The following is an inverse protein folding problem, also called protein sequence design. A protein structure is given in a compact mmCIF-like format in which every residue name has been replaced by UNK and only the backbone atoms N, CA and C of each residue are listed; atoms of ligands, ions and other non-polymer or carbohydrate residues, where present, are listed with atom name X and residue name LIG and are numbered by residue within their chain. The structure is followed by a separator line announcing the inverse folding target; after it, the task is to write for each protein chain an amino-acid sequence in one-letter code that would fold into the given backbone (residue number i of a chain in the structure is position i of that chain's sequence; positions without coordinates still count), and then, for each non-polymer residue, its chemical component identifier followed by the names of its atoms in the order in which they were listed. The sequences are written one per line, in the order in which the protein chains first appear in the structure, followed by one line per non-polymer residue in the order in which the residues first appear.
data_IF_623273374322
#
_entry.id   IF_623273374322
#
_cell.length_a   1.000
_cell.length_b   1.000
_cell.length_c   1.000
_cell.angle_alpha   90.00
_cell.angle_beta   90.00
_cell.angle_gamma   90.00
#
_symmetry.space_group_name_H-M   'P 1'
#
loop_
_entity.id
_entity.type
_entity.pdbx_description
1 polymer ?
#
# COMPACT_ATOMS: atom_id res chain seq x y z
N UNK A 1 34.92 26.82 -2.21
CA UNK A 1 34.37 26.30 -3.15
C UNK A 1 32.51 25.89 -3.21
N UNK A 2 31.62 26.74 -3.37
CA UNK A 2 30.00 26.22 -3.26
C UNK A 2 30.13 25.33 -4.59
N UNK A 3 29.33 24.14 -4.26
CA UNK A 3 29.01 22.68 -4.91
C UNK A 3 28.26 23.50 -6.08
N UNK A 4 28.42 23.64 -7.43
CA UNK A 4 27.55 23.84 -8.56
C UNK A 4 26.26 22.64 -8.31
N UNK A 5 25.26 23.50 -7.89
CA UNK A 5 23.78 22.33 -8.06
C UNK A 5 23.80 22.11 -9.57
N UNK A 6 23.50 21.21 -9.96
CA UNK A 6 23.45 20.94 -11.83
C UNK A 6 21.99 21.46 -11.87
N UNK A 7 21.58 22.01 -12.82
CA UNK A 7 20.44 22.81 -12.91
C UNK A 7 19.52 21.42 -13.17
N UNK A 8 18.31 21.21 -12.19
CA UNK A 8 16.82 20.36 -12.50
C UNK A 8 16.59 20.63 -13.22
N UNK A 9 16.20 19.69 -14.17
CA UNK A 9 15.89 19.47 -15.15
C UNK A 9 14.38 19.07 -15.01
N UNK A 10 13.54 20.23 -15.46
CA UNK A 10 12.10 19.71 -14.77
C UNK A 10 11.20 18.84 -15.74
N UNK A 11 11.73 18.14 -16.78
CA UNK A 11 11.33 17.09 -17.48
C UNK A 11 11.89 15.29 -17.11
N UNK A 12 12.94 15.65 -16.76
CA UNK A 12 13.47 14.95 -15.73
C UNK A 12 12.37 14.26 -14.19
N UNK A 13 12.43 15.39 -13.85
CA UNK A 13 11.74 15.70 -12.57
C UNK A 13 10.39 15.19 -12.22
N UNK A 14 9.36 15.32 -14.05
CA UNK A 14 8.14 15.25 -13.85
C UNK A 14 8.55 13.54 -14.14
N UNK A 15 9.04 12.82 -14.88
CA UNK A 15 8.93 11.66 -15.33
C UNK A 15 9.16 10.85 -13.99
N UNK A 16 10.03 11.37 -13.00
CA UNK A 16 10.82 10.22 -12.28
C UNK A 16 9.26 10.76 -11.17
N UNK A 17 8.45 11.72 -10.86
CA UNK A 17 7.24 12.13 -10.37
C UNK A 17 6.31 11.20 -10.66
N UNK A 18 6.04 10.66 -11.83
CA UNK A 18 5.29 9.98 -12.83
C UNK A 18 5.12 8.86 -12.26
N UNK A 19 6.35 8.33 -11.85
CA UNK A 19 6.86 6.78 -12.43
C UNK A 19 6.44 6.42 -10.78
N UNK A 20 7.01 7.23 -9.96
CA UNK A 20 6.56 7.25 -8.56
C UNK A 20 5.23 7.13 -7.95
N UNK A 21 4.40 7.72 -8.64
CA UNK A 21 2.66 8.11 -8.89
C UNK A 21 2.06 6.75 -8.96
N UNK A 22 2.96 5.64 -10.06
CA UNK A 22 2.29 5.17 -10.97
C UNK A 22 2.57 3.48 -10.02
N UNK A 23 3.49 3.57 -9.09
CA UNK A 23 4.63 2.21 -8.23
C UNK A 23 3.10 2.44 -6.77
N UNK A 24 2.89 3.87 -6.42
CA UNK A 24 2.43 4.09 -5.25
C UNK A 24 0.36 3.38 -5.90
N UNK A 25 0.21 4.06 -6.89
CA UNK A 25 -1.08 3.46 -7.34
C UNK A 25 -0.61 1.84 -7.17
N UNK A 26 0.09 1.21 -8.07
CA UNK A 26 0.20 -0.26 -7.74
C UNK A 26 -0.01 -0.99 -6.54
N UNK A 27 1.26 0.09 -5.34
CA UNK A 27 0.80 -0.29 -4.25
C UNK A 27 -0.55 -0.38 -3.32
N UNK A 28 -1.04 0.43 -4.02
CA UNK A 28 -2.76 0.60 -3.43
C UNK A 28 -3.54 -0.71 -4.08
N UNK A 29 -3.78 -1.07 -4.84
CA UNK A 29 -4.06 -1.29 -6.06
C UNK A 29 -4.02 -3.06 -4.71
N UNK A 30 -2.39 -3.38 -4.55
CA UNK A 30 -2.07 -4.46 -3.90
C UNK A 30 -3.03 -4.91 -2.85
N UNK A 31 -2.45 -3.62 -1.80
CA UNK A 31 -3.05 -3.48 -0.41
C UNK A 31 -4.51 -4.13 -0.45
N UNK A 32 -5.50 -3.14 -1.56
CA UNK A 32 -7.04 -3.43 -1.93
C UNK A 32 -6.95 -4.66 -1.76
N UNK A 33 -6.34 -5.67 -2.52
CA UNK A 33 -7.37 -7.55 -2.84
C UNK A 33 -6.28 -7.69 -1.80
N UNK A 34 -5.62 -7.52 -0.98
CA UNK A 34 -4.94 -8.44 0.16
C UNK A 34 -6.38 -7.68 1.60
N UNK A 35 -6.77 -6.72 1.40
CA UNK A 35 -8.43 -6.32 2.00
C UNK A 35 -8.98 -7.09 1.82
N UNK A 36 -9.55 -7.83 0.75
CA UNK A 36 -10.61 -8.02 -0.05
C UNK A 36 -10.66 -9.48 0.45
N UNK A 37 -9.40 -9.77 -0.02
CA UNK A 37 -8.64 -11.62 0.42
C UNK A 37 -9.24 -11.79 1.46
N UNK A 38 -8.70 -10.89 2.88
CA UNK A 38 -8.87 -11.27 4.16
C UNK A 38 -10.04 -11.31 4.66
N UNK A 39 -11.05 -10.84 4.23
CA UNK A 39 -12.52 -10.04 4.29
C UNK A 39 -12.98 -11.87 4.02
N UNK A 40 -12.73 -11.90 2.74
CA UNK A 40 -13.60 -13.19 2.48
C UNK A 40 -13.44 -14.53 2.89
N UNK A 41 -11.81 -14.65 3.26
CA UNK A 41 -11.88 -15.80 4.88
C UNK A 41 -12.07 -15.36 5.75
N UNK A 42 -12.14 -14.47 6.17
CA UNK A 42 -12.64 -14.48 7.49
C UNK A 42 -13.85 -14.49 7.79
N UNK A 43 -14.83 -13.91 6.44
CA UNK A 43 -16.22 -14.40 6.36
C UNK A 43 -16.51 -15.99 6.27
N UNK A 44 -15.71 -16.69 5.57
CA UNK A 44 -15.52 -18.54 5.48
C UNK A 44 -14.76 -19.28 6.63
N UNK A 45 -13.93 -18.25 7.94
CA UNK A 45 -13.43 -19.12 8.81
C UNK A 45 -15.07 -18.62 9.91
N UNK A 46 -15.80 -17.25 9.77
CA UNK A 46 -16.68 -16.90 10.88
C UNK A 46 -17.42 -17.94 10.53
N UNK A 47 -18.18 -18.48 9.18
CA UNK A 47 -19.35 -19.64 9.39
C UNK A 47 -18.71 -20.71 9.90
N UNK A 48 -17.81 -21.41 9.35
CA UNK A 48 -16.84 -22.54 10.02
C UNK A 48 -17.05 -22.86 11.83
N UNK A 49 -16.65 -21.58 12.44
CA UNK A 49 -16.34 -21.23 13.78
C UNK A 49 -17.75 -21.46 14.22
N UNK A 50 -19.25 -20.98 13.98
CA UNK A 50 -20.08 -20.93 14.23
C UNK A 50 -20.81 -22.30 14.19
N UNK A 51 -20.00 -23.09 12.94
CA UNK A 51 -20.79 -24.95 13.32
C UNK A 51 -20.16 -25.38 13.96
N UNK A 52 -18.63 -25.17 14.13
CA UNK A 52 -18.21 -25.69 15.26
C UNK A 52 -18.23 -25.48 16.84
N UNK A 53 -18.85 -24.28 16.87
CA UNK A 53 -19.32 -23.64 18.12
C UNK A 53 -21.04 -24.65 18.64
N UNK A 54 -21.72 -24.47 17.24
CA UNK A 54 -22.39 -25.30 17.66
C UNK A 54 -22.48 -27.24 18.27
N UNK A 55 -21.78 -27.43 17.11
CA UNK A 55 -21.22 -28.80 17.53
C UNK A 55 -20.77 -29.01 18.30
N UNK A 56 -19.57 -28.67 19.63
CA UNK A 56 -19.25 -28.27 20.73
C UNK A 56 -20.14 -27.99 21.60
N UNK A 57 -21.45 -27.59 21.48
CA UNK A 57 -22.77 -27.10 22.22
C UNK A 57 -23.14 -28.46 22.81
N UNK A 58 -23.82 -29.20 21.65
CA UNK A 58 -24.32 -30.51 21.51
C UNK A 58 -23.46 -31.29 21.95
N UNK A 59 -21.98 -31.37 21.69
CA UNK A 59 -21.03 -32.78 22.11
C UNK A 59 -20.99 -32.62 23.85
N UNK A 60 -21.10 -31.55 24.09
CA UNK A 60 -21.04 -31.12 25.17
C UNK A 60 -21.96 -31.48 26.01
N UNK A 61 -23.81 -31.14 25.80
CA UNK A 61 -24.25 -31.78 26.33
C UNK A 61 -24.90 -33.26 26.64
N UNK A 62 -24.18 -33.81 25.52
CA UNK A 62 -23.80 -36.02 24.97
C UNK A 62 -23.07 -35.43 26.51
N UNK A 63 -21.52 -35.38 27.15
CA UNK A 63 -20.56 -35.45 27.85
C UNK A 63 -21.36 -35.39 28.93
N UNK A 64 -22.14 -34.46 29.24
CA UNK A 64 -22.96 -34.51 30.59
C UNK A 64 -23.65 -35.52 31.08
N UNK A 65 -25.00 -35.93 30.00
CA UNK A 65 -25.83 -36.73 30.00
C UNK A 65 -24.86 -38.64 30.05
N UNK A 66 -23.87 -38.71 29.50
CA UNK A 66 -23.22 -39.91 29.89
C UNK A 66 -21.88 -39.70 31.50
N UNK A 67 -21.83 -38.32 31.46
CA UNK A 67 -21.25 -38.17 32.78
C UNK A 67 -22.30 -38.44 34.28
N UNK A 68 -23.16 -38.43 33.51
CA UNK A 68 -24.82 -39.05 34.94
C UNK A 68 -25.00 -40.21 34.72
N UNK A 69 -25.18 -40.60 33.24
CA UNK A 69 -25.17 -42.43 33.35
C UNK A 69 -24.01 -42.87 34.53
N UNK A 70 -22.47 -42.60 33.76
CA UNK A 70 -21.78 -43.33 34.19
C UNK A 70 -21.69 -43.24 35.73
N UNK A 71 -21.62 -42.00 36.43
CA UNK A 71 -21.88 -42.18 38.43
C UNK A 71 -23.08 -42.89 38.50
N UNK A 72 -24.09 -43.35 37.59
CA UNK A 72 -25.22 -43.93 38.33
C UNK A 72 -24.68 -45.88 38.56
N UNK A 73 -24.16 -45.91 36.72
CA UNK A 73 -23.52 -46.75 36.73
C UNK A 73 -22.38 -47.60 37.74
N UNK A 74 -22.03 -46.31 38.16
CA UNK A 74 -20.64 -47.00 39.20
C UNK A 74 -21.50 -46.64 40.40
N UNK A 75 -22.35 -46.18 40.78
CA UNK A 75 -23.09 -46.62 42.15
C UNK A 75 -23.96 -47.56 42.49
N UNK A 76 -24.21 -48.50 41.21
CA UNK A 76 -25.11 -49.63 41.06
C UNK A 76 -23.97 -50.43 41.24
N UNK A 77 -23.21 -50.69 40.92
CA UNK A 77 -21.62 -51.47 40.36
C UNK A 77 -21.05 -51.58 41.96
N UNK A 78 -20.89 -50.53 43.18
CA UNK A 78 -20.81 -50.37 44.48
C UNK A 78 -21.97 -50.98 45.76
N UNK A 79 -22.94 -50.30 44.93
CA UNK A 79 -24.15 -51.32 45.60
C UNK A 79 -24.59 -52.87 45.87
N UNK A 80 -24.38 -53.45 44.51
CA UNK A 80 -23.98 -54.61 44.25
C UNK A 80 -22.56 -55.36 44.95
N UNK A 81 -21.78 -54.60 45.02
CA UNK A 81 -20.86 -54.93 45.49
C UNK A 81 -20.71 -55.13 46.87
N UNK A 82 -21.39 -54.45 47.33
CA UNK A 82 -21.62 -54.37 49.22
C UNK A 82 -22.26 -55.44 49.45
N UNK A 83 -23.31 -55.39 48.52
CA UNK A 83 -24.48 -56.71 48.93
C UNK A 83 -24.28 -57.63 48.25
N UNK A 84 -23.11 -58.44 47.71
CA UNK A 84 -22.83 -59.45 46.78
C UNK A 84 -22.96 -60.84 47.33
N UNK A 85 -23.20 -61.21 48.36
CA UNK A 85 -23.97 -62.30 48.76
C UNK A 85 -25.66 -62.38 48.68
N UNK A 86 -25.87 -61.17 48.91
CA UNK A 86 -27.39 -61.42 48.06
C UNK A 86 -27.48 -60.91 46.91
N UNK A 87 -26.72 -60.52 46.03
CA UNK A 87 -27.19 -60.61 44.58
C UNK A 87 -26.10 -61.25 43.60
N UNK A 88 -25.45 -62.08 44.05
CA UNK A 88 -24.28 -63.00 43.28
C UNK A 88 -23.44 -62.61 42.38
N UNK A 89 -23.02 -63.28 41.59
CA UNK A 89 -22.31 -63.36 40.70
C UNK A 89 -22.43 -62.67 39.22
N UNK A 90 -23.44 -62.81 38.73
CA UNK A 90 -24.46 -62.58 37.29
C UNK A 90 -24.76 -61.03 37.31
N UNK A 91 -24.95 -60.94 38.55
CA UNK A 91 -25.42 -59.73 38.57
C UNK A 91 -24.33 -58.36 38.85
N UNK A 92 -22.96 -58.84 40.07
CA UNK A 92 -21.93 -57.86 39.73
C UNK A 92 -21.32 -57.93 38.25
N UNK A 93 -21.43 -58.98 37.48
CA UNK A 93 -20.73 -58.77 36.30
C UNK A 93 -21.63 -58.16 35.33
N UNK A 94 -22.93 -58.48 35.40
CA UNK A 94 -23.42 -57.43 34.42
C UNK A 94 -23.20 -56.07 34.82
N UNK A 95 -23.46 -55.65 36.51
CA UNK A 95 -23.27 -54.41 36.74
C UNK A 95 -21.66 -53.70 36.61
N UNK A 96 -20.45 -54.44 36.30
CA UNK A 96 -19.48 -54.26 35.94
C UNK A 96 -19.55 -53.86 34.53
N UNK A 97 -19.98 -54.50 33.60
CA UNK A 97 -19.87 -54.66 32.21
C UNK A 97 -20.91 -53.34 31.77
N UNK A 98 -21.54 -52.83 32.70
CA UNK A 98 -22.36 -51.76 32.26
C UNK A 98 -21.74 -50.51 32.22
N UNK A 99 -21.13 -50.71 33.69
CA UNK A 99 -20.50 -49.32 33.85
C UNK A 99 -19.07 -49.06 33.25
N UNK A 100 -18.15 -50.38 32.89
CA UNK A 100 -17.08 -50.21 32.26
C UNK A 100 -17.81 -49.77 30.47
N UNK A 101 -18.77 -50.28 30.24
CA UNK A 101 -18.79 -49.70 28.54
C UNK A 101 -19.48 -48.34 28.44
N UNK A 102 -20.10 -47.32 29.90
CA UNK A 102 -20.58 -45.95 30.24
C UNK A 102 -19.19 -45.69 30.29
N UNK A 103 -18.11 -45.64 30.75
CA UNK A 103 -16.82 -45.01 31.18
C UNK A 103 -16.20 -45.18 29.89
N UNK A 104 -16.07 -46.25 29.01
CA UNK A 104 -15.13 -46.20 27.70
C UNK A 104 -16.06 -45.02 26.63
N UNK A 105 -17.22 -44.94 26.95
CA UNK A 105 -17.78 -44.58 25.47
C UNK A 105 -17.77 -42.56 26.36
N UNK A 106 -17.93 -42.44 27.62
CA UNK A 106 -17.69 -41.39 28.15
C UNK A 106 -16.29 -41.10 27.47
N UNK A 107 -14.85 -41.84 27.92
CA UNK A 107 -13.99 -41.61 27.61
C UNK A 107 -13.72 -40.56 26.21
N UNK A 108 -14.36 -41.34 24.94
CA UNK A 108 -14.24 -41.61 24.08
C UNK A 108 -15.11 -40.28 23.31
N UNK A 109 -15.94 -39.97 24.01
CA UNK A 109 -16.86 -38.45 23.72
C UNK A 109 -15.91 -37.24 24.42
N UNK A 110 -14.96 -37.59 25.49
CA UNK A 110 -14.66 -36.07 25.87
C UNK A 110 -13.35 -36.10 25.57
N UNK A 111 -12.52 -37.02 24.41
CA UNK A 111 -11.54 -36.77 23.84
C UNK A 111 -12.60 -36.00 22.38
N UNK A 112 -13.39 -36.00 21.61
CA UNK A 112 -13.73 -35.64 20.56
C UNK A 112 -14.21 -34.09 20.83
N UNK A 113 -14.73 -33.83 22.15
CA UNK A 113 -15.15 -32.52 22.91
C UNK A 113 -13.97 -31.60 23.08
N UNK A 114 -12.63 -32.40 23.45
CA UNK A 114 -11.31 -31.48 23.53
C UNK A 114 -10.90 -31.29 21.69
N UNK A 115 -10.66 -32.26 21.10
CA UNK A 115 -10.29 -32.16 19.56
C UNK A 115 -11.43 -30.67 19.16
N UNK A 116 -12.63 -31.31 19.54
CA UNK A 116 -13.21 -29.83 19.22
C UNK A 116 -13.51 -28.54 19.22
N UNK A 117 -12.87 -28.31 20.61
CA UNK A 117 -12.94 -27.30 21.20
C UNK A 117 -11.42 -26.69 20.91
N UNK A 118 -10.00 -27.57 20.60
CA UNK A 118 -9.01 -27.49 20.22
C UNK A 118 -9.31 -26.78 18.40
N UNK A 119 -10.14 -26.92 18.07
CA UNK A 119 -10.29 -26.43 16.59
C UNK A 119 -11.23 -25.16 16.61
N UNK A 120 -12.15 -25.50 17.15
CA UNK A 120 -12.83 -24.00 17.38
C UNK A 120 -11.72 -22.63 17.97
N UNK A 121 -10.88 -23.23 18.85
CA UNK A 121 -9.91 -22.18 19.41
C UNK A 121 -9.12 -21.85 18.16
N UNK A 122 -8.54 -22.57 17.52
CA UNK A 122 -7.53 -22.51 16.37
C UNK A 122 -8.42 -21.63 15.13
N UNK A 123 -9.92 -21.74 14.95
CA UNK A 123 -10.59 -20.84 14.19
C UNK A 123 -10.70 -19.49 14.47
N UNK A 124 -11.14 -19.69 16.04
CA UNK A 124 -10.78 -17.94 16.23
C UNK A 124 -9.72 -17.23 16.60
N UNK A 125 -8.38 -17.91 16.79
CA UNK A 125 -7.39 -17.34 16.56
C UNK A 125 -7.29 -16.71 15.10
N UNK A 126 -7.63 -17.48 14.32
CA UNK A 126 -7.21 -17.28 12.49
C UNK A 126 -8.45 -15.62 12.49
N UNK A 127 -9.54 -16.01 12.90
CA UNK A 127 -10.28 -15.06 12.67
C UNK A 127 -10.05 -13.48 13.14
N UNK A 128 -9.76 -14.03 14.67
CA UNK A 128 -8.47 -12.11 15.24
C UNK A 128 -7.46 -12.06 14.28
N UNK A 129 -6.96 -12.76 13.79
CA UNK A 129 -5.38 -12.27 12.94
C UNK A 129 -5.93 -12.01 11.73
N UNK A 130 -7.26 -11.96 11.00
CA UNK A 130 -8.21 -11.69 9.28
C UNK A 130 -8.46 -10.20 9.80
N UNK A 131 -8.93 -10.31 10.91
CA UNK A 131 -9.31 -9.02 11.38
C UNK A 131 -7.98 -7.87 11.40
N UNK A 132 -7.34 -8.16 12.13
CA UNK A 132 -5.91 -7.42 12.28
C UNK A 132 -5.59 -7.61 11.19
N UNK A 133 -5.31 -8.52 10.22
CA UNK A 133 -5.04 -8.30 8.56
C UNK A 133 -5.68 -6.76 7.83
N UNK A 134 -6.68 -7.05 8.01
CA UNK A 134 -7.72 -5.95 7.19
C UNK A 134 -7.35 -4.46 7.83
N UNK A 135 -7.70 -4.65 9.42
CA UNK A 135 -7.56 -3.24 9.85
C UNK A 135 -5.92 -2.42 9.50
N UNK A 136 -4.57 -3.32 9.34
CA UNK A 136 -3.49 -2.99 8.70
C UNK A 136 -3.51 -2.54 7.23
N UNK A 137 -4.53 -3.39 6.26
CA UNK A 137 -4.48 -3.14 5.18
C UNK A 137 -5.14 -1.65 4.73
N UNK A 138 -6.49 -1.10 5.56
CA UNK A 138 -6.71 -0.22 5.65
C UNK A 138 -6.59 1.16 6.31
N UNK A 139 -5.45 1.00 7.06
CA UNK A 139 -4.72 2.11 7.44
C UNK A 139 -3.52 2.39 6.53
N UNK A 140 -2.99 1.18 6.08
CA UNK A 140 -2.08 1.53 4.36
C UNK A 140 -2.66 1.80 3.69
N UNK A 141 -3.64 1.33 3.28
CA UNK A 141 -4.85 2.25 1.79
C UNK A 141 -4.98 3.74 2.54
N UNK A 142 -5.08 4.08 3.77
CA UNK A 142 -5.16 5.38 3.75
C UNK A 142 -4.19 6.38 3.82
N UNK A 143 -2.52 5.51 4.37
CA UNK A 143 -1.41 6.49 4.62
C UNK A 143 -1.12 6.32 2.47
N UNK A 144 -1.45 5.50 2.00
CA UNK A 144 -0.99 5.74 0.20
C UNK A 144 -2.12 6.92 -0.01
N UNK A 145 -3.43 6.97 -0.03
CA UNK A 145 -3.94 8.11 -0.19
C UNK A 145 -3.68 9.31 -0.31
N UNK A 146 -2.97 9.29 1.40
CA UNK A 146 -2.83 11.00 1.81
C UNK A 146 -0.86 11.34 1.21
N UNK A 147 -0.45 10.30 0.94
CA UNK A 147 0.96 10.39 0.01
C UNK A 147 0.53 10.52 -1.44
N UNK A 148 -0.25 9.76 -1.83
CA UNK A 148 -1.03 10.25 -3.41
C UNK A 148 -1.26 11.77 -3.53
N UNK A 149 -2.20 12.04 -2.54
CA UNK A 149 -2.42 13.42 -2.36
C UNK A 149 -1.60 14.47 -2.30
N UNK A 150 -0.57 14.32 -1.53
CA UNK A 150 0.59 14.92 -0.95
C UNK A 150 1.48 15.09 -2.34
N UNK A 151 1.62 13.89 -3.18
CA UNK A 151 2.64 14.18 -4.69
C UNK A 151 2.15 14.68 -5.60
N UNK A 152 0.08 14.61 -6.07
CA UNK A 152 -0.08 14.75 -7.41
C UNK A 152 -0.26 16.36 -7.02
N UNK A 153 -0.52 17.14 -5.52
CA UNK A 153 -0.64 18.50 -5.40
C UNK A 153 0.55 19.37 -5.13
N UNK A 154 1.37 19.03 -4.30
CA UNK A 154 1.96 19.86 -4.01
C UNK A 154 3.45 20.00 -4.57
N UNK A 155 3.77 18.80 -5.50
CA UNK A 155 4.93 17.85 -6.11
C UNK A 155 5.07 18.90 -7.37
N UNK A 156 3.28 18.26 -7.95
CA UNK A 156 3.24 18.97 -9.45
C UNK A 156 3.71 20.68 -9.36
N UNK A 157 3.02 21.31 -8.59
CA UNK A 157 2.70 22.39 -8.21
C UNK A 157 4.75 23.37 -8.41
N UNK A 158 5.47 22.25 -7.82
CA UNK A 158 6.35 22.31 -7.97
C UNK A 158 7.49 22.33 -9.48
N UNK A 159 7.36 21.52 -9.34
CA UNK A 159 7.45 21.13 -11.24
C UNK A 159 7.24 22.54 -11.78
N UNK A 160 5.75 22.88 -12.18
CA UNK A 160 5.50 23.71 -12.71
C UNK A 160 6.14 25.04 -12.83
N UNK A 161 6.00 25.76 -11.22
CA UNK A 161 6.79 26.39 -10.97
C UNK A 161 8.82 26.21 -11.70
N UNK A 162 9.55 25.61 -11.77
CA UNK A 162 10.42 24.81 -11.95
C UNK A 162 10.65 25.48 -13.34
N UNK A 163 9.58 24.85 -14.24
CA UNK A 163 9.59 24.89 -15.64
C UNK A 163 9.52 26.30 -16.07
N UNK A 164 8.65 27.37 -14.96
CA UNK A 164 8.68 28.55 -15.45
C UNK A 164 9.48 28.95 -15.25
N UNK A 165 10.36 29.41 -14.48
CA UNK A 165 11.49 29.33 -14.07
C UNK A 165 12.95 29.37 -14.96
N UNK A 166 12.80 28.12 -15.40
CA UNK A 166 13.51 27.73 -16.44
C UNK A 166 12.95 28.34 -17.84
N UNK A 167 11.80 28.69 -18.20
CA UNK A 167 11.57 28.73 -19.58
C UNK A 167 12.11 30.46 -19.26
N UNK A 168 11.72 31.36 -18.20
CA UNK A 168 11.85 32.65 -17.90
C UNK A 168 13.54 32.66 -18.28
N UNK A 169 14.30 32.05 -17.54
CA UNK A 169 16.20 32.14 -17.82
C UNK A 169 16.43 32.05 -19.31
N UNK A 170 15.45 30.86 -19.94
CA UNK A 170 15.98 31.17 -21.37
C UNK A 170 15.56 31.87 -22.42
N UNK A 171 14.15 32.64 -22.06
CA UNK A 171 13.86 33.90 -22.85
C UNK A 171 14.81 35.44 -22.13
N UNK A 172 15.17 34.93 -20.98
CA UNK A 172 16.52 36.27 -20.48
C UNK A 172 17.20 36.08 -21.32
N UNK A 173 18.04 34.83 -21.30
CA UNK A 173 19.46 34.87 -22.09
C UNK A 173 18.97 35.13 -24.20
N UNK A 174 17.68 34.87 -24.37
CA UNK A 174 17.58 35.07 -25.51
C UNK A 174 17.57 36.57 -26.04
N UNK A 175 16.97 37.14 -24.44
CA UNK A 175 16.60 38.69 -24.59
C UNK A 175 18.33 39.42 -25.33
N UNK A 176 19.27 39.03 -23.88
CA UNK A 176 20.46 39.25 -23.49
C UNK A 176 21.34 39.30 -24.99
N UNK A 177 21.49 38.25 -25.65
CA UNK A 177 22.22 38.32 -27.10
C UNK A 177 21.49 39.33 -27.88
N UNK A 178 19.88 38.78 -28.31
CA UNK A 178 19.38 40.42 -29.27
C UNK A 178 19.87 41.40 -28.89
N UNK A 179 19.77 42.01 -27.62
CA UNK A 179 20.57 43.41 -26.84
C UNK A 179 21.93 43.12 -27.20
N UNK A 180 22.92 42.41 -27.34
CA UNK A 180 24.50 42.75 -27.24
C UNK A 180 24.47 42.37 -29.59
N UNK A 181 23.39 41.47 -29.73
CA UNK A 181 23.08 41.90 -31.05
C UNK A 181 23.17 43.46 -31.86
N UNK A 182 22.26 44.11 -31.03
CA UNK A 182 22.01 45.53 -31.45
C UNK A 182 22.69 46.52 -31.20
N UNK A 183 23.02 46.29 -29.76
CA UNK A 183 24.50 47.08 -29.24
C UNK A 183 25.95 46.53 -30.27
N UNK A 184 26.21 46.08 -31.04
CA UNK A 184 26.64 45.25 -31.99
C UNK A 184 26.49 46.16 -33.41
N UNK A 185 24.86 46.08 -33.60
CA UNK A 185 24.88 46.96 -34.95
C UNK A 185 24.85 48.56 -34.89
N UNK A 186 24.15 48.83 -33.81
CA UNK A 186 24.20 50.07 -33.50
C UNK A 186 26.11 50.95 -33.10
N UNK A 187 26.54 50.13 -32.74
CA UNK A 187 28.25 50.21 -33.10
C UNK A 187 28.65 50.47 -34.25
N UNK A 188 28.49 49.63 -35.23
CA UNK A 188 28.50 49.22 -36.84
C UNK A 188 28.06 50.82 -36.92
N UNK A 189 27.04 51.05 -36.92
CA UNK A 189 26.40 52.31 -37.52
C UNK A 189 27.04 53.69 -36.79
N UNK A 190 27.38 53.58 -35.48
CA UNK A 190 27.68 54.85 -35.26
C UNK A 190 29.25 54.76 -35.94
N UNK A 191 30.20 54.16 -36.08
CA UNK A 191 31.53 53.29 -36.75
C UNK A 191 31.76 54.00 -38.21
N UNK A 192 30.34 53.88 -38.84
CA UNK A 192 30.33 53.93 -40.18
C UNK A 192 30.15 55.41 -40.77
N UNK A 193 29.34 55.83 -39.32
CA UNK A 193 28.99 57.38 -39.54
C UNK A 193 29.78 58.37 -39.66
N UNK A 194 31.13 58.00 -39.34
CA UNK A 194 32.33 59.12 -39.13
C UNK A 194 32.79 58.89 -40.54
N UNK A 195 32.76 57.38 -41.20
CA UNK A 195 33.22 56.74 -42.24
C UNK A 195 32.39 57.45 -43.87
N UNK A 196 31.13 57.71 -43.57
CA UNK A 196 30.40 58.16 -44.48
C UNK A 196 30.29 59.26 -44.87
N UNK A 197 30.84 60.32 -43.98
CA UNK A 197 30.87 61.98 -43.64
C UNK A 197 32.10 61.66 -44.50
N UNK A 198 33.13 61.55 -44.07
CA UNK A 198 34.29 61.29 -44.71
C UNK A 198 34.23 61.08 -46.29
N UNK A 199 33.86 60.21 -46.48
CA UNK A 199 33.42 59.65 -48.01
C UNK A 199 32.62 60.66 -48.82
N UNK A 200 32.09 61.15 -48.00
CA UNK A 200 31.06 62.69 -48.58
C UNK A 200 31.75 63.65 -48.87
N UNK A 201 32.87 64.00 -48.28
CA UNK A 201 33.78 65.18 -48.40
C UNK A 201 34.55 65.18 -49.77
N UNK A 202 35.11 63.86 -49.58
CA UNK A 202 36.49 63.07 -50.86
C UNK A 202 35.76 63.49 -52.57
N UNK A 203 34.19 63.44 -52.66
CA UNK A 203 33.87 63.60 -53.95
C UNK A 203 32.63 64.78 -54.57
N UNK A 204 33.69 66.44 -54.08
CA UNK A 204 32.58 66.96 -55.16
C UNK A 204 34.22 67.86 -55.61
N UNK A 205 34.81 67.78 -56.67
CA UNK A 205 34.72 68.33 -57.51
C UNK A 205 34.13 69.13 -58.00
N UNK A 206 34.20 70.91 -58.77
CA UNK A 206 34.79 71.01 -60.42
C UNK A 206 35.44 72.34 -60.34
N UNK A 207 36.05 72.62 -61.01
CA UNK A 207 36.14 72.17 -62.52
C UNK A 207 36.76 73.42 -63.48
N UNK A 208 37.24 73.06 -64.67
CA UNK A 208 37.30 73.83 -65.95
C UNK A 208 38.12 75.49 -65.50
N UNK A 209 39.33 75.67 -66.40
CA UNK A 209 39.92 76.50 -66.89
C UNK A 209 40.50 76.51 -68.13
N UNK A 210 39.42 76.76 -69.57
CA UNK A 210 40.27 77.32 -70.60
C UNK A 210 39.68 78.30 -70.72
N UNK A 211 40.20 79.68 -71.60
CA UNK A 211 40.69 79.63 -72.63
C UNK A 211 42.13 80.60 -72.64
N UNK A 212 42.03 81.08 -74.15
CA UNK A 212 41.81 81.12 -75.38
C UNK A 212 42.93 81.26 -76.65
N UNK A 213 43.06 81.63 -77.54
CA UNK A 213 44.00 81.10 -78.86
C UNK A 213 44.56 82.38 -79.38
N UNK A 214 45.70 82.64 -79.73
CA UNK A 214 46.12 83.81 -80.68
C UNK A 214 47.72 84.14 -80.91
N UNK A 215 47.90 84.81 -81.31
CA UNK A 215 48.05 84.64 -83.13
C UNK A 215 48.84 83.61 -83.71
#
# INVERSE_FOLDING_TARGET
MPARVAPLDPVALDRVLRDTITAIERGHQQVFFIAEQARDEYEEVARELEEVREEVRRLVDEVDQLARLEQRARLRLVEISRHFPLHGEEAYREAYEEAMRVHEQLARMRERESQLRQRRDVLERRLRRLGETMSRAEELAAQIRLALELLSGKLSDLVRRARDLSHRYHVGLMMLQAQEEERRRLARDIHDGPAQMLARRGCRGPGGVVPPPGP
#
